data_IF_047911436358
#
_entry.id   IF_047911436358
#
_cell.length_a   1.000
_cell.length_b   1.000
_cell.length_c   1.000
_cell.angle_alpha   90.00
_cell.angle_beta   90.00
_cell.angle_gamma   90.00
#
_symmetry.space_group_name_H-M   'P 1'
#
loop_
_entity.id
_entity.type
_entity.pdbx_description
1 polymer ?
#
# COMPACT_ATOMS: atom_id res chain seq x y z
N UNK A 1 -33.86 2.52 -6.88
CA UNK A 1 -33.88 1.00 -6.41
C UNK A 1 -32.16 0.84 -7.12
N UNK A 2 -31.54 0.03 -6.17
CA UNK A 2 -29.98 0.11 -5.78
C UNK A 2 -29.67 -1.33 -6.66
N UNK A 3 -30.41 -1.86 -7.71
CA UNK A 3 -30.16 -2.86 -8.66
C UNK A 3 -28.75 -2.70 -9.30
N UNK A 4 -27.98 -3.64 -10.04
CA UNK A 4 -27.36 -3.41 -10.94
C UNK A 4 -27.88 -3.37 -12.46
N UNK A 5 -27.53 -2.40 -13.29
CA UNK A 5 -28.17 -2.56 -14.28
C UNK A 5 -26.94 -2.52 -15.74
N UNK A 6 -25.87 -1.54 -15.54
CA UNK A 6 -24.66 -2.20 -16.45
C UNK A 6 -23.25 -2.29 -15.57
N UNK A 7 -22.32 -3.13 -16.21
CA UNK A 7 -21.27 -3.25 -15.71
C UNK A 7 -20.49 -3.09 -17.03
N UNK A 8 -19.79 -2.09 -16.86
CA UNK A 8 -18.57 -1.70 -18.25
C UNK A 8 -16.87 -1.69 -17.60
N UNK A 9 -16.49 -2.88 -18.38
CA UNK A 9 -14.84 -2.67 -18.24
C UNK A 9 -14.43 -1.55 -19.28
N UNK A 10 -13.02 -1.47 -18.98
CA UNK A 10 -12.08 -0.67 -20.07
C UNK A 10 -10.59 -0.86 -19.56
N UNK A 11 -10.09 -0.77 -20.65
CA UNK A 11 -8.23 -0.79 -20.53
C UNK A 11 -8.12 0.66 -20.31
N UNK A 12 -7.45 1.48 -19.06
CA UNK A 12 -6.21 2.30 -19.46
C UNK A 12 -4.86 2.20 -18.88
N UNK A 13 -4.73 3.45 -18.84
CA UNK A 13 -2.81 3.17 -18.45
C UNK A 13 -2.39 3.49 -17.19
N UNK A 14 -1.56 2.61 -16.17
CA UNK A 14 -1.23 3.16 -15.32
C UNK A 14 0.01 4.30 -14.86
N UNK A 15 0.35 4.56 -13.72
CA UNK A 15 1.48 5.57 -13.73
C UNK A 15 2.70 5.32 -14.21
N UNK A 16 3.01 4.01 -14.79
CA UNK A 16 4.44 3.18 -15.72
C UNK A 16 3.87 3.54 -16.30
N UNK A 17 2.61 3.81 -17.21
CA UNK A 17 2.03 3.85 -19.05
C UNK A 17 1.89 1.98 -19.66
N UNK A 18 1.63 1.28 -18.11
CA UNK A 18 1.09 0.00 -19.09
C UNK A 18 -0.42 -0.34 -18.40
N UNK A 19 -0.90 -1.26 -19.40
CA UNK A 19 -2.31 -0.95 -18.86
C UNK A 19 -3.09 -1.51 -17.64
N UNK A 20 -4.21 -0.88 -17.55
CA UNK A 20 -4.62 -1.93 -15.99
C UNK A 20 -6.36 -1.50 -16.69
N UNK A 21 -7.04 -2.21 -15.26
CA UNK A 21 -8.61 -2.44 -15.69
C UNK A 21 -9.41 -0.98 -14.85
N UNK A 22 -10.49 -0.47 -15.58
CA UNK A 22 -10.96 0.25 -15.05
C UNK A 22 -12.53 -0.02 -15.15
N UNK A 23 -13.54 0.10 -13.88
CA UNK A 23 -14.79 -0.52 -13.98
C UNK A 23 -15.59 0.51 -13.73
N UNK A 24 -16.63 0.87 -14.60
CA UNK A 24 -18.01 1.01 -13.97
C UNK A 24 -19.42 0.27 -13.79
N UNK A 25 -19.85 1.00 -12.76
CA UNK A 25 -21.21 -0.13 -12.09
C UNK A 25 -21.84 1.24 -12.44
N UNK A 26 -23.34 0.70 -13.20
CA UNK A 26 -24.02 1.97 -13.10
C UNK A 26 -25.56 1.40 -12.29
N UNK A 27 -26.03 1.77 -11.96
CA UNK A 27 -27.65 1.47 -11.00
C UNK A 27 -28.71 2.23 -12.07
N UNK A 28 -29.77 0.86 -11.35
CA UNK A 28 -31.56 1.44 -11.77
C UNK A 28 -31.58 2.58 -11.17
N UNK A 29 -30.94 3.93 -10.33
CA UNK A 29 -31.36 5.09 -9.85
C UNK A 29 -30.51 5.90 -10.88
N UNK A 30 -29.78 5.70 -11.65
CA UNK A 30 -28.70 6.53 -12.02
C UNK A 30 -27.42 6.68 -11.12
N UNK A 31 -27.12 5.86 -10.29
CA UNK A 31 -26.08 6.07 -9.65
C UNK A 31 -24.93 5.68 -10.54
N UNK A 32 -23.74 6.10 -10.17
CA UNK A 32 -22.27 5.65 -11.26
C UNK A 32 -21.31 4.81 -9.95
N UNK A 33 -20.31 3.92 -10.11
CA UNK A 33 -19.39 3.87 -9.48
C UNK A 33 -18.34 3.66 -9.99
N UNK A 34 -17.39 3.88 -10.06
CA UNK A 34 -16.11 3.68 -11.02
C UNK A 34 -14.73 3.72 -10.13
N UNK A 35 -14.06 2.62 -10.05
CA UNK A 35 -12.97 2.54 -9.90
C UNK A 35 -11.86 2.00 -10.62
N UNK A 36 -10.71 2.33 -10.76
CA UNK A 36 -9.19 1.48 -11.58
C UNK A 36 -8.57 0.99 -10.57
N UNK A 37 -8.38 -0.50 -11.02
CA UNK A 37 -6.60 -1.40 -9.86
C UNK A 37 -5.63 -0.77 -10.63
N UNK A 38 -4.64 -1.02 -8.95
CA UNK A 38 -3.34 -0.65 -8.82
C UNK A 38 -2.87 -2.25 -9.52
N UNK A 39 -1.26 -1.98 -9.99
CA UNK A 39 -0.34 -3.03 -10.51
C UNK A 39 0.83 -2.91 -9.94
N UNK A 40 1.51 -4.05 -9.08
CA UNK A 40 2.59 -4.08 -8.99
C UNK A 40 3.90 -4.53 -9.85
N UNK A 41 4.96 -4.11 -9.38
CA UNK A 41 6.04 -3.85 -10.17
C UNK A 41 6.75 -5.52 -9.54
N UNK A 42 7.27 -5.59 -8.21
CA UNK A 42 7.24 -6.28 -7.18
C UNK A 42 6.27 -6.77 -6.81
N UNK A 43 5.87 -8.57 -7.13
CA UNK A 43 4.91 -9.61 -6.38
C UNK A 43 5.25 -10.14 -5.69
N UNK A 44 4.71 -10.62 -4.87
CA UNK A 44 4.73 -11.72 -3.72
C UNK A 44 4.37 -12.85 -4.35
N UNK A 45 4.86 -14.00 -4.48
CA UNK A 45 4.99 -15.40 -5.08
C UNK A 45 3.45 -15.94 -4.46
N UNK A 46 2.30 -15.02 -3.72
CA UNK A 46 1.34 -15.80 -3.04
C UNK A 46 0.41 -14.86 -3.50
N UNK A 47 0.28 -13.65 -4.42
CA UNK A 47 -0.79 -12.82 -4.51
C UNK A 47 -2.14 -13.35 -5.18
N UNK A 48 -2.74 -13.07 -5.55
CA UNK A 48 -4.01 -13.10 -6.73
C UNK A 48 -3.04 -13.05 -7.99
N UNK A 49 -3.74 -13.55 -8.70
CA UNK A 49 -3.38 -13.50 -10.02
C UNK A 49 -4.11 -11.81 -11.07
N UNK A 50 -3.16 -11.21 -11.24
CA UNK A 50 -3.25 -9.78 -11.92
C UNK A 50 -3.31 -10.85 -13.63
N UNK A 51 -4.31 -10.58 -14.38
CA UNK A 51 -4.55 -11.53 -15.32
C UNK A 51 -4.13 -10.50 -16.85
N UNK A 52 -3.22 -10.69 -17.63
CA UNK A 52 -2.45 -10.01 -18.36
C UNK A 52 -2.73 -10.98 -19.65
N UNK A 53 -2.91 -10.09 -20.83
CA UNK A 53 -2.95 -11.23 -22.28
C UNK A 53 -1.85 -11.97 -22.23
N UNK A 54 -0.95 -11.77 -22.38
CA UNK A 54 0.52 -12.18 -22.67
C UNK A 54 0.86 -12.15 -24.70
N UNK A 55 -0.01 -11.77 -24.93
CA UNK A 55 0.19 -11.34 -26.79
C UNK A 55 1.57 -10.08 -26.79
N UNK A 56 2.43 -10.86 -26.91
CA UNK A 56 3.79 -9.65 -27.41
C UNK A 56 3.38 -8.82 -28.49
N UNK A 57 2.19 -8.69 -28.99
CA UNK A 57 1.93 -7.76 -30.53
C UNK A 57 1.39 -6.62 -29.77
N UNK A 58 0.69 -6.71 -28.71
CA UNK A 58 0.02 -5.76 -27.98
C UNK A 58 0.82 -5.43 -26.53
N UNK A 59 1.12 -4.22 -26.04
CA UNK A 59 1.48 -3.79 -25.28
C UNK A 59 2.69 -4.82 -24.21
N UNK A 60 3.56 -5.12 -25.60
CA UNK A 60 4.62 -5.71 -25.49
C UNK A 60 4.18 -7.17 -23.83
N UNK A 61 2.78 -7.85 -24.19
CA UNK A 61 2.74 -8.51 -23.25
C UNK A 61 1.43 -8.42 -21.96
N UNK A 62 1.86 -6.96 -21.98
CA UNK A 62 0.78 -6.49 -20.73
C UNK A 62 -0.70 -5.96 -21.07
N UNK A 63 -1.15 -6.02 -22.10
CA UNK A 63 -2.96 -5.92 -22.07
C UNK A 63 -3.23 -6.79 -21.03
N UNK A 64 -4.81 -5.87 -21.31
CA UNK A 64 -5.76 -6.78 -19.89
C UNK A 64 -6.95 -6.73 -20.23
N UNK A 65 -6.84 -7.07 -22.17
CA UNK A 65 -8.17 -7.04 -22.92
C UNK A 65 -9.12 -8.56 -22.18
N UNK A 66 -8.76 -9.17 -21.85
CA UNK A 66 -9.19 -10.89 -21.26
C UNK A 66 -9.57 -10.49 -19.31
N UNK A 67 -9.22 -9.82 -19.33
CA UNK A 67 -9.74 -9.65 -17.88
C UNK A 67 -11.28 -8.32 -18.35
N UNK A 68 -10.87 -7.78 -19.16
CA UNK A 68 -11.98 -6.28 -19.26
C UNK A 68 -13.23 -7.19 -20.21
N UNK A 69 -12.63 -8.11 -21.10
CA UNK A 69 -13.92 -9.02 -21.71
C UNK A 69 -14.73 -9.95 -20.45
N UNK A 70 -13.83 -10.49 -19.17
CA UNK A 70 -14.45 -11.17 -18.19
C UNK A 70 -15.33 -10.00 -17.21
N UNK A 71 -15.23 -8.66 -17.38
CA UNK A 71 -15.86 -7.31 -16.83
C UNK A 71 -17.29 -7.81 -17.63
N UNK A 72 -16.68 -7.32 -18.77
CA UNK A 72 -18.01 -6.80 -19.72
C UNK A 72 -18.84 -8.31 -20.36
N UNK A 73 -18.36 -9.59 -19.96
CA UNK A 73 -19.29 -10.34 -20.20
C UNK A 73 -20.01 -11.83 -18.91
N UNK A 74 -18.99 -12.40 -18.60
CA UNK A 74 -19.62 -13.11 -17.41
C UNK A 74 -18.99 -12.86 -16.19
N UNK A 75 -19.03 -11.54 -15.63
CA UNK A 75 -19.55 -11.10 -14.65
C UNK A 75 -20.84 -10.59 -14.47
N UNK A 76 -20.52 -9.16 -15.36
CA UNK A 76 -21.89 -8.71 -15.54
C UNK A 76 -23.30 -9.61 -15.84
N UNK A 77 -22.77 -10.80 -16.53
CA UNK A 77 -23.98 -11.38 -16.69
C UNK A 77 -24.88 -12.03 -15.05
N UNK A 78 -23.49 -12.47 -14.61
CA UNK A 78 -23.91 -12.92 -13.03
C UNK A 78 -24.37 -11.96 -12.15
N UNK A 79 -23.87 -10.78 -12.16
CA UNK A 79 -24.24 -9.42 -11.51
C UNK A 79 -25.03 -8.81 -11.81
N UNK A 80 -26.19 -8.62 -12.77
CA UNK A 80 -27.34 -7.81 -13.38
C UNK A 80 -28.10 -8.21 -12.70
N UNK A 81 -28.96 -7.16 -12.37
CA UNK A 81 -30.11 -6.66 -11.61
C UNK A 81 -30.00 -7.37 -9.93
N UNK A 82 -28.85 -7.35 -9.77
CA UNK A 82 -28.11 -8.08 -7.96
C UNK A 82 -28.32 -6.66 -7.36
N UNK A 83 -28.62 -6.17 -6.15
CA UNK A 83 -28.93 -5.18 -5.24
C UNK A 83 -27.22 -4.67 -4.91
N UNK A 84 -26.38 -3.61 -5.54
CA UNK A 84 -25.50 -3.18 -4.97
C UNK A 84 -24.99 -3.11 -3.48
N UNK A 85 -26.10 -3.02 -2.32
CA UNK A 85 -25.81 -3.45 -1.44
C UNK A 85 -25.19 -4.52 -0.64
N UNK A 86 -25.43 -4.94 -1.28
CA UNK A 86 -24.79 -6.47 -1.13
C UNK A 86 -23.66 -7.25 -0.92
N UNK A 87 -22.63 -6.17 -1.00
CA UNK A 87 -21.82 -6.40 -1.56
C UNK A 87 -20.77 -7.94 -1.00
N UNK A 88 -21.02 -8.53 -0.12
CA UNK A 88 -19.79 -9.67 0.38
C UNK A 88 -20.75 -10.74 -0.28
N UNK A 89 -22.13 -10.90 -0.83
CA UNK A 89 -22.55 -11.49 -1.46
C UNK A 89 -22.15 -11.40 -3.02
N UNK A 90 -21.93 -10.27 -3.84
CA UNK A 90 -21.56 -9.85 -5.16
C UNK A 90 -20.19 -10.10 -4.87
N UNK A 91 -18.73 -10.07 -4.11
CA UNK A 91 -18.19 -10.63 -4.31
C UNK A 91 -17.85 -12.11 -4.54
N UNK A 92 -18.40 -12.94 -3.17
CA UNK A 92 -18.78 -13.89 -3.01
C UNK A 92 -19.41 -14.88 -4.21
N UNK A 93 -20.07 -14.39 -5.28
CA UNK A 93 -20.77 -14.73 -6.57
C UNK A 93 -19.24 -14.37 -7.72
N UNK A 94 -18.39 -13.65 -7.65
CA UNK A 94 -17.31 -13.73 -8.58
C UNK A 94 -15.93 -14.39 -7.99
N UNK A 95 -15.61 -14.25 -6.86
CA UNK A 95 -14.86 -15.08 -6.62
C UNK A 95 -15.43 -17.38 -6.97
N UNK A 96 -16.72 -17.68 -6.61
CA UNK A 96 -17.22 -18.96 -6.93
C UNK A 96 -17.48 -18.99 -8.44
N UNK A 97 -17.47 -17.59 -9.19
CA UNK A 97 -17.68 -18.08 -11.13
C UNK A 97 -16.03 -18.21 -11.33
N UNK A 98 -15.10 -17.68 -10.64
CA UNK A 98 -13.50 -17.31 -10.85
C UNK A 98 -13.19 -19.24 -10.66
N UNK A 99 -13.61 -19.48 -9.21
CA UNK A 99 -13.30 -21.18 -9.09
C UNK A 99 -11.93 -21.30 -8.81
N UNK A 100 -11.20 -20.37 -8.75
CA UNK A 100 -9.43 -20.88 -8.87
C UNK A 100 -9.34 -20.29 -7.50
N UNK A 101 -8.30 -20.87 -6.40
CA UNK A 101 -8.07 -20.46 -5.36
C UNK A 101 -7.20 -19.11 -5.64
N UNK A 102 -6.36 -18.39 -6.49
CA UNK A 102 -5.85 -17.24 -6.54
C UNK A 102 -6.50 -16.36 -7.76
N UNK A 103 -8.19 -16.71 -7.76
CA UNK A 103 -8.26 -15.77 -9.26
C UNK A 103 -7.79 -15.53 -10.71
N UNK A 104 -7.35 -16.96 -10.73
CA UNK A 104 -6.26 -17.00 -12.46
C UNK A 104 -7.01 -17.26 -13.11
N UNK A 105 -8.44 -17.60 -13.56
CA UNK A 105 -9.37 -17.74 -14.62
C UNK A 105 -10.41 -16.00 -15.23
N UNK A 106 -11.03 -15.42 -14.10
CA UNK A 106 -11.43 -13.89 -14.56
C UNK A 106 -9.90 -13.42 -14.28
N UNK A 107 -9.11 -12.76 -13.78
CA UNK A 107 -8.58 -12.18 -13.10
C UNK A 107 -8.64 -11.42 -11.93
N UNK A 108 -7.81 -11.37 -10.48
CA UNK A 108 -7.91 -10.82 -9.34
C UNK A 108 -8.42 -9.00 -9.56
N UNK A 109 -7.46 -8.88 -11.21
CA UNK A 109 -7.79 -7.17 -11.29
C UNK A 109 -8.97 -6.83 -12.05
N UNK A 110 -10.05 -8.15 -12.67
CA UNK A 110 -11.22 -7.51 -12.94
C UNK A 110 -12.43 -7.73 -11.68
N UNK A 111 -11.96 -8.84 -11.07
CA UNK A 111 -12.66 -8.94 -9.97
C UNK A 111 -12.86 -7.38 -9.16
N UNK A 112 -11.87 -7.47 -8.99
CA UNK A 112 -11.52 -6.28 -7.83
C UNK A 112 -12.18 -4.94 -8.85
N UNK A 113 -11.95 -4.41 -9.51
CA UNK A 113 -12.26 -3.58 -10.47
C UNK A 113 -13.96 -3.05 -10.23
N UNK A 114 -14.68 -4.17 -9.97
CA UNK A 114 -15.89 -4.98 -10.08
C UNK A 114 -16.53 -4.56 -8.72
N UNK A 115 -15.82 -4.86 -7.71
CA UNK A 115 -16.03 -5.43 -6.57
C UNK A 115 -16.12 -3.66 -5.95
N UNK A 116 -14.87 -2.57 -6.28
CA UNK A 116 -14.66 -1.71 -5.52
C UNK A 116 -15.78 -0.86 -6.08
N UNK A 117 -16.15 -0.70 -7.92
CA UNK A 117 -17.05 0.09 -8.24
C UNK A 117 -18.30 -0.17 -7.78
N UNK A 118 -18.94 -1.33 -7.50
CA UNK A 118 -19.81 -1.56 -6.42
C UNK A 118 -19.77 -0.83 -5.14
N UNK A 119 -18.86 -0.67 -4.06
CA UNK A 119 -18.80 -0.11 -2.98
C UNK A 119 -19.41 1.49 -3.67
N UNK A 120 -18.33 2.04 -4.15
CA UNK A 120 -18.31 3.54 -4.96
C UNK A 120 -20.04 3.44 -5.56
N UNK A 121 -20.30 2.64 -6.08
CA UNK A 121 -22.21 2.83 -6.68
C UNK A 121 -23.30 2.85 -5.81
N UNK A 122 -22.95 2.09 -4.40
CA UNK A 122 -23.92 2.26 -3.46
C UNK A 122 -23.50 3.19 -3.04
N UNK A 123 -22.64 3.76 -2.16
CA UNK A 123 -22.03 4.53 -1.57
C UNK A 123 -22.42 6.31 -2.57
N UNK A 124 -22.88 6.32 -3.50
CA UNK A 124 -23.15 7.23 -4.44
C UNK A 124 -24.83 7.18 -4.43
N UNK A 125 -25.61 6.13 -4.71
CA UNK A 125 -27.03 5.92 -4.51
C UNK A 125 -27.41 6.29 -3.21
N UNK A 126 -26.44 6.32 -2.11
CA UNK A 126 -26.86 6.34 -0.89
C UNK A 126 -26.68 8.11 -0.43
N UNK A 127 -26.31 8.70 -1.37
CA UNK A 127 -25.49 10.12 -1.08
C UNK A 127 -24.52 10.31 -0.10
N UNK A 128 -23.63 9.50 0.19
CA UNK A 128 -22.38 8.69 1.49
C UNK A 128 -21.87 8.75 0.55
N UNK A 129 -20.16 9.56 1.06
CA UNK A 129 -18.81 9.37 0.67
C UNK A 129 -18.27 8.08 1.17
N UNK A 130 -17.63 7.52 0.10
CA UNK A 130 -17.14 5.94 0.57
C UNK A 130 -17.02 5.48 1.77
N UNK A 131 -15.63 6.52 2.31
CA UNK A 131 -15.32 6.10 4.31
C UNK A 131 -16.32 5.79 4.67
N UNK A 132 -17.50 6.80 4.63
CA UNK A 132 -18.72 6.81 5.33
C UNK A 132 -19.57 5.42 5.09
N UNK A 133 -19.57 4.86 3.93
CA UNK A 133 -20.70 3.87 3.87
C UNK A 133 -19.82 2.85 3.81
N UNK A 134 -18.62 2.88 3.57
CA UNK A 134 -17.73 1.23 4.41
C UNK A 134 -17.42 0.71 5.96
N UNK A 135 -17.17 2.06 6.48
CA UNK A 135 -16.69 2.36 7.71
C UNK A 135 -17.85 2.76 8.47
N UNK A 136 -18.89 3.19 8.86
CA UNK A 136 -20.00 3.49 9.17
C UNK A 136 -19.54 4.59 10.10
N UNK A 137 -20.45 5.06 10.99
CA UNK A 137 -20.33 6.65 12.02
C UNK A 137 -18.66 6.12 12.94
N UNK A 138 -18.10 4.93 12.58
CA UNK A 138 -16.71 5.43 13.31
C UNK A 138 -15.62 5.61 12.74
N UNK A 139 -15.70 6.05 11.51
CA UNK A 139 -14.99 6.19 10.37
C UNK A 139 -14.51 7.77 10.22
N UNK A 140 -13.52 7.66 11.29
CA UNK A 140 -13.45 9.42 11.60
C UNK A 140 -11.36 9.86 11.93
N UNK A 141 -11.02 8.38 11.47
CA UNK A 141 -9.51 8.30 11.95
C UNK A 141 -8.44 8.92 11.03
N UNK A 142 -7.96 9.88 10.97
CA UNK A 142 -7.23 10.31 9.59
C UNK A 142 -5.83 9.54 9.74
N UNK A 143 -5.44 8.60 8.97
CA UNK A 143 -3.95 7.88 8.68
C UNK A 143 -2.86 8.88 8.84
N UNK A 144 -1.53 8.44 9.79
CA UNK A 144 -0.45 8.97 9.89
C UNK A 144 0.26 8.20 8.18
N UNK A 145 0.32 9.40 7.65
CA UNK A 145 0.91 9.03 6.16
C UNK A 145 2.47 8.45 6.09
N UNK A 146 2.86 7.17 5.74
CA UNK A 146 4.21 6.96 5.50
C UNK A 146 4.73 7.50 4.14
N UNK A 147 5.28 8.77 4.36
CA UNK A 147 6.02 9.02 3.12
C UNK A 147 7.59 8.53 2.85
N UNK A 148 7.07 8.01 1.25
CA UNK A 148 8.69 7.72 0.75
C UNK A 148 9.57 8.78 0.01
N UNK A 149 10.29 8.86 0.75
CA UNK A 149 11.17 10.74 0.26
C UNK A 149 12.59 9.88 -0.50
N UNK A 150 12.57 8.48 -0.04
CA UNK A 150 14.09 8.13 -1.08
C UNK A 150 13.53 6.57 -1.93
N UNK A 151 14.13 6.22 -2.99
CA UNK A 151 13.52 5.33 -3.34
C UNK A 151 15.01 4.66 -3.80
N UNK A 152 14.85 3.22 -3.75
CA UNK A 152 16.43 2.30 -3.51
C UNK A 152 15.62 0.75 -4.63
N UNK A 153 16.24 -0.09 -4.58
CA UNK A 153 15.96 -1.61 -4.97
C UNK A 153 15.19 -1.53 -6.41
N UNK A 154 14.04 -2.48 -6.31
CA UNK A 154 13.64 -2.38 -8.00
C UNK A 154 12.58 -0.98 -8.10
N UNK A 155 12.73 -0.07 -6.98
CA UNK A 155 12.07 1.07 -7.50
C UNK A 155 12.34 2.16 -8.22
N UNK A 156 13.88 2.03 -8.51
CA UNK A 156 15.53 2.67 -8.72
C UNK A 156 16.48 2.39 -9.18
N UNK A 157 16.65 3.14 -10.55
CA UNK A 157 18.06 2.62 -11.37
C UNK A 157 19.07 3.28 -10.50
N UNK A 158 19.28 2.92 -8.90
CA UNK A 158 20.61 2.78 -8.66
C UNK A 158 21.58 2.03 -7.49
N UNK A 159 22.17 2.20 -6.69
CA UNK A 159 22.66 1.26 -5.59
C UNK A 159 22.56 1.07 -4.58
N UNK A 160 21.32 1.82 -4.32
CA UNK A 160 20.82 1.68 -2.81
C UNK A 160 19.83 0.06 -2.65
N UNK A 161 20.42 -0.62 -2.00
CA UNK A 161 19.06 -2.37 -2.00
C UNK A 161 18.46 -1.97 -1.43
N UNK A 162 17.90 -1.28 -0.10
CA UNK A 162 16.61 -0.95 0.18
C UNK A 162 15.60 -0.76 -0.81
N UNK A 163 13.74 -0.58 -0.91
CA UNK A 163 13.50 -0.18 -1.45
C UNK A 163 12.79 1.41 -1.54
N UNK A 164 12.46 1.74 0.16
CA UNK A 164 11.96 2.53 0.35
C UNK A 164 12.56 3.09 1.69
N UNK A 165 12.48 4.13 2.54
CA UNK A 165 12.96 5.32 2.91
C UNK A 165 12.31 6.51 3.34
N UNK A 166 10.66 6.05 4.60
CA UNK A 166 9.70 7.02 4.66
C UNK A 166 10.29 8.06 5.90
N UNK A 167 9.12 8.83 5.87
CA UNK A 167 8.87 9.69 6.90
C UNK A 167 7.69 9.59 7.38
N UNK A 168 7.48 9.39 8.72
CA UNK A 168 6.16 9.20 9.08
C UNK A 168 5.72 10.58 10.31
N UNK A 169 5.51 11.73 9.41
CA UNK A 169 5.05 12.74 10.52
C UNK A 169 3.79 12.30 12.09
N UNK A 170 4.14 11.99 13.06
CA UNK A 170 3.50 11.58 13.97
C UNK A 170 3.31 12.65 15.24
N UNK A 171 4.02 13.63 14.70
CA UNK A 171 3.66 15.03 15.94
C UNK A 171 2.99 15.96 15.55
N UNK A 172 2.33 15.53 14.38
CA UNK A 172 1.57 16.28 14.03
C UNK A 172 -0.03 16.61 14.47
N UNK A 173 -0.49 17.56 14.30
CA UNK A 173 -1.91 17.80 15.14
C UNK A 173 -2.82 17.91 14.22
N UNK A 174 -2.88 17.53 12.82
CA UNK A 174 -3.98 17.45 11.91
C UNK A 174 -3.32 16.43 10.99
N UNK A 175 -3.84 16.04 9.73
CA UNK A 175 -3.57 14.96 8.29
C UNK A 175 -3.08 16.47 7.56
N UNK A 176 -3.35 17.62 7.74
CA UNK A 176 -2.89 18.89 6.58
C UNK A 176 -1.40 19.10 7.47
N UNK A 177 -1.71 19.24 8.63
CA UNK A 177 -0.40 20.09 9.29
C UNK A 177 0.99 18.60 8.90
N UNK A 178 0.69 17.25 8.69
CA UNK A 178 1.32 16.37 8.73
C UNK A 178 2.16 16.33 7.15
N UNK A 179 1.10 16.36 6.24
CA UNK A 179 1.06 16.48 4.54
C UNK A 179 2.12 17.82 4.56
N UNK A 180 2.11 18.94 5.19
CA UNK A 180 2.80 20.31 4.66
C UNK A 180 3.77 19.54 5.29
N UNK A 181 4.43 19.12 7.00
CA UNK A 181 5.80 18.90 7.16
C UNK A 181 6.64 17.78 6.06
N UNK A 182 5.84 16.94 5.82
CA UNK A 182 6.37 15.89 4.55
C UNK A 182 6.77 16.86 3.34
N UNK A 183 5.88 17.74 3.40
CA UNK A 183 6.26 18.87 2.24
C UNK A 183 7.88 19.41 1.74
N UNK A 184 7.57 19.95 2.88
CA UNK A 184 8.49 20.72 3.34
C UNK A 184 9.85 19.87 3.45
N UNK A 185 9.66 19.08 4.65
CA UNK A 185 11.14 18.11 4.84
C UNK A 185 11.56 17.38 2.75
N UNK A 186 10.73 17.15 1.92
CA UNK A 186 10.85 16.61 0.75
C UNK A 186 11.51 17.77 0.18
N UNK A 187 11.13 18.73 -0.18
CA UNK A 187 11.79 19.97 -0.79
C UNK A 187 13.43 20.57 0.03
N UNK A 188 13.26 19.86 0.98
CA UNK A 188 14.24 20.71 1.97
C UNK A 188 15.92 19.31 1.10
N UNK A 189 15.29 18.14 1.26
CA UNK A 189 15.87 16.64 1.18
C UNK A 189 16.13 16.96 -0.25
N UNK A 190 15.63 17.26 -1.21
CA UNK A 190 15.52 18.27 -2.51
C UNK A 190 16.74 18.88 -2.71
N UNK A 191 17.21 20.01 -2.19
CA UNK A 191 17.96 21.01 -1.81
C UNK A 191 19.66 20.22 -1.24
N UNK A 192 19.00 19.73 -0.29
CA UNK A 192 20.95 18.58 0.25
C UNK A 192 21.42 18.39 -0.99
N UNK A 193 20.57 17.13 -1.36
CA UNK A 193 21.10 16.61 -2.43
C UNK A 193 21.56 16.71 -3.40
N UNK A 194 20.67 18.27 -4.12
CA UNK A 194 21.38 19.20 -5.65
C UNK A 194 22.75 19.48 -5.01
N UNK A 195 22.67 20.16 -3.26
CA UNK A 195 23.88 20.41 -3.15
C UNK A 195 24.88 19.55 -2.81
N UNK A 196 24.95 18.61 -2.57
CA UNK A 196 26.09 17.28 -2.66
C UNK A 196 26.19 16.61 -4.23
N UNK A 197 25.60 17.38 -5.38
CA UNK A 197 25.70 16.80 -6.46
C UNK A 197 24.85 15.74 -6.68
N UNK A 198 24.02 15.09 -6.28
CA UNK A 198 23.36 13.42 -6.30
C UNK A 198 22.37 14.37 -6.98
N UNK A 199 21.88 13.60 -8.05
CA UNK A 199 20.32 13.67 -8.83
C UNK A 199 19.45 13.58 -8.43
N UNK A 200 18.33 14.21 -7.95
CA UNK A 200 17.42 14.75 -7.22
C UNK A 200 15.90 14.48 -8.90
N UNK A 201 16.14 13.33 -9.62
CA UNK A 201 14.69 12.52 -10.67
C UNK A 201 14.44 11.47 -9.27
N UNK A 202 12.73 11.58 -9.92
CA UNK A 202 12.17 10.70 -8.92
C UNK A 202 11.80 9.46 -9.22
N UNK A 203 11.65 8.41 -8.63
CA UNK A 203 11.43 7.13 -9.17
C UNK A 203 9.98 6.81 -9.26
N UNK A 204 9.33 5.66 -9.51
CA UNK A 204 8.24 5.26 -9.52
C UNK A 204 6.99 5.72 -8.36
N UNK A 205 7.19 5.68 -7.15
CA UNK A 205 6.76 5.90 -6.26
C UNK A 205 6.90 7.65 -5.82
N UNK A 206 7.83 8.33 -6.38
CA UNK A 206 7.46 9.70 -6.49
C UNK A 206 9.11 10.38 -5.42
N UNK A 207 9.64 9.09 -4.72
CA UNK A 207 10.39 9.78 -3.89
C UNK A 207 12.14 9.96 -5.32
N UNK A 208 12.66 10.24 -4.28
CA UNK A 208 14.08 10.83 -4.86
C UNK A 208 15.09 9.02 -5.38
N UNK A 209 15.45 9.59 -6.39
CA UNK A 209 16.58 7.74 -6.78
C UNK A 209 17.91 8.64 -6.92
N UNK A 210 18.84 8.85 -5.80
CA UNK A 210 19.92 9.79 -6.07
C UNK A 210 20.85 8.12 -5.70
N UNK A 211 22.08 8.20 -6.31
CA UNK A 211 22.97 7.00 -6.42
C UNK A 211 23.73 7.32 -4.89
N UNK A 212 23.80 6.91 -3.76
CA UNK A 212 23.96 6.81 -2.34
C UNK A 212 24.23 5.60 -2.53
N UNK A 213 26.07 5.22 -1.84
CA UNK A 213 26.95 4.15 -1.55
C UNK A 213 26.21 3.03 -0.36
N UNK A 214 25.03 3.44 0.17
CA UNK A 214 23.99 2.62 1.55
C UNK A 214 23.14 3.08 2.03
N UNK A 215 22.36 2.32 2.70
CA UNK A 215 21.30 2.91 3.57
C UNK A 215 21.29 3.95 4.66
N UNK A 216 22.62 3.67 5.41
CA UNK A 216 22.96 4.84 6.50
C UNK A 216 23.23 5.94 5.38
N UNK A 217 23.83 5.91 4.66
CA UNK A 217 24.25 7.28 3.60
C UNK A 217 22.82 8.13 3.26
N UNK A 218 21.34 7.40 3.00
CA UNK A 218 20.44 7.90 2.77
C UNK A 218 19.77 8.35 3.96
N UNK A 219 19.55 7.45 4.79
CA UNK A 219 18.96 7.51 6.05
C UNK A 219 20.12 8.81 6.64
N UNK A 220 21.28 9.10 6.70
CA UNK A 220 21.92 10.73 7.16
C UNK A 220 21.01 11.50 6.35
N UNK A 221 20.89 11.21 4.86
CA UNK A 221 20.58 12.88 3.98
C UNK A 221 19.08 13.28 4.90
N UNK A 222 17.93 11.97 4.87
CA UNK A 222 16.44 12.02 5.58
C UNK A 222 16.49 13.05 6.73
N UNK A 223 18.02 12.36 7.55
CA UNK A 223 18.00 13.09 9.31
C UNK A 223 18.33 14.12 8.89
N UNK A 224 19.90 14.53 8.16
CA UNK A 224 20.03 16.41 7.96
C UNK A 224 18.32 16.88 7.12
N UNK A 225 18.02 16.67 6.21
CA UNK A 225 17.30 17.04 5.71
C UNK A 225 15.68 17.50 6.90
N UNK A 226 15.15 16.62 7.71
CA UNK A 226 14.12 16.61 8.91
C UNK A 226 14.99 17.70 9.59
N UNK A 227 16.21 18.05 10.37
CA UNK A 227 16.56 18.68 11.03
C UNK A 227 16.76 20.14 10.39
N UNK A 228 16.94 20.26 9.18
CA UNK A 228 17.10 21.71 8.24
C UNK A 228 15.62 22.42 7.88
N UNK A 229 14.89 21.20 7.84
CA UNK A 229 13.57 21.80 7.75
C UNK A 229 12.70 22.29 9.13
N UNK A 230 13.13 22.01 10.38
CA UNK A 230 12.69 22.47 11.47
C UNK A 230 12.01 21.80 12.41
N UNK A 231 12.33 20.35 12.04
CA UNK A 231 11.48 19.21 12.45
C UNK A 231 12.45 18.82 13.56
N UNK A 232 11.90 17.87 14.79
CA UNK A 232 12.99 17.20 15.31
C UNK A 232 12.86 15.83 15.20
N UNK A 233 13.48 14.78 14.61
CA UNK A 233 13.24 13.63 14.55
C UNK A 233 13.42 12.93 15.88
N UNK A 234 12.66 11.74 15.58
CA UNK A 234 11.97 11.02 16.63
C UNK A 234 11.12 11.24 17.75
N UNK A 235 10.60 12.76 17.67
CA UNK A 235 9.40 13.34 17.87
C UNK A 235 8.56 13.96 17.28
N UNK A 236 8.70 15.20 16.22
CA UNK A 236 7.87 15.37 15.03
C UNK A 236 7.69 14.07 14.26
N UNK A 237 8.80 14.08 13.77
CA UNK A 237 8.95 13.07 12.57
C UNK A 237 9.90 11.78 13.26
N UNK A 238 9.45 10.39 12.74
CA UNK A 238 9.83 9.14 12.99
C UNK A 238 10.45 8.76 11.54
N UNK A 239 10.97 7.35 11.46
CA UNK A 239 11.16 7.28 9.61
C UNK A 239 11.18 5.38 9.92
N UNK A 240 10.22 5.04 8.78
CA UNK A 240 10.02 3.87 8.33
C UNK A 240 11.42 3.77 6.90
N UNK A 241 11.47 1.91 7.42
CA UNK A 241 11.96 1.52 6.05
C UNK A 241 10.83 -0.03 5.06
N UNK A 242 11.18 0.51 3.59
CA UNK A 242 10.63 -0.74 3.16
C UNK A 242 11.79 -1.35 2.72
N UNK A 243 12.07 -2.91 2.77
CA UNK A 243 13.66 -3.73 2.97
C UNK A 243 13.39 -4.35 1.44
N UNK A 244 12.18 -4.90 1.01
CA UNK A 244 11.89 -5.29 0.34
C UNK A 244 12.79 -6.93 0.15
N UNK A 245 13.29 -7.21 1.05
CA UNK A 245 14.20 -7.95 1.57
C UNK A 245 14.41 -9.59 0.75
N UNK A 246 13.49 -9.78 0.04
CA UNK A 246 12.75 -10.92 -0.80
C UNK A 246 13.51 -10.95 -2.02
N UNK A 247 13.81 -9.66 -2.47
CA UNK A 247 14.72 -9.42 -3.92
C UNK A 247 16.27 -9.87 -3.91
N UNK A 248 16.54 -9.61 -2.81
CA UNK A 248 18.00 -9.69 -2.77
C UNK A 248 18.39 -11.01 -1.80
N UNK A 249 17.69 -11.54 -1.37
CA UNK A 249 17.65 -13.31 -0.63
C UNK A 249 17.82 -14.40 -1.76
N UNK A 250 19.11 -14.34 -1.69
CA UNK A 250 19.38 -15.76 -2.69
C UNK A 250 20.79 -16.60 -1.70
N UNK A 251 19.79 -18.13 -2.22
CA UNK A 251 20.52 -19.44 -1.59
C UNK A 251 20.75 -19.34 0.40
N UNK A 252 19.84 -18.88 0.72
CA UNK A 252 19.28 -18.64 2.64
C UNK A 252 20.65 -17.15 3.05
N UNK A 253 20.93 -16.53 2.22
CA UNK A 253 21.80 -15.36 2.48
C UNK A 253 21.02 -13.94 2.34
N UNK A 254 21.22 -13.08 2.37
CA UNK A 254 21.22 -11.39 2.26
C UNK A 254 22.41 -11.17 1.67
N UNK A 255 22.03 -10.48 -0.03
CA UNK A 255 23.14 -10.49 -0.90
C UNK A 255 22.64 -9.22 -1.55
N UNK A 256 23.84 -7.81 -0.36
CA UNK A 256 23.83 -6.79 -0.79
C UNK A 256 24.57 -6.33 -1.96
N UNK A 257 24.09 -6.36 -3.22
CA UNK A 257 24.91 -5.79 -4.44
C UNK A 257 25.37 -4.54 -4.31
N UNK A 258 24.72 -3.40 -4.19
CA UNK A 258 24.76 -2.15 -3.90
C UNK A 258 26.23 -1.96 -3.10
N UNK A 259 26.03 -2.72 -2.20
CA UNK A 259 27.15 -2.51 -0.66
C UNK A 259 27.84 -3.68 -0.42
N UNK A 260 28.16 -4.13 -1.68
CA UNK A 260 28.97 -5.86 -1.81
C UNK A 260 29.46 -6.33 -0.56
N UNK A 261 27.88 -6.73 0.30
CA UNK A 261 27.95 -7.04 1.27
C UNK A 261 26.98 -8.81 1.13
N UNK A 262 27.46 -9.47 1.58
CA UNK A 262 26.35 -10.86 2.10
C UNK A 262 26.42 -11.07 3.59
N UNK A 263 24.93 -11.11 4.00
CA UNK A 263 24.45 -11.25 5.76
C UNK A 263 24.15 -12.75 5.17
N UNK A 264 24.37 -13.68 6.61
CA UNK A 264 23.50 -14.88 6.70
C UNK A 264 22.35 -13.91 7.44
N UNK A 265 21.16 -14.93 8.05
CA UNK A 265 19.75 -14.26 8.08
C UNK A 265 19.75 -14.04 9.83
N UNK A 266 20.74 -14.55 11.00
CA UNK A 266 21.09 -14.05 12.09
C UNK A 266 22.14 -12.61 11.22
N UNK A 267 22.79 -12.25 10.81
CA UNK A 267 23.40 -11.21 10.62
C UNK A 267 22.60 -9.93 10.04
N UNK A 268 21.79 -10.44 9.13
CA UNK A 268 20.29 -9.61 8.69
C UNK A 268 19.28 -8.92 9.48
N UNK A 269 18.98 -9.90 10.62
CA UNK A 269 18.37 -9.57 12.11
C UNK A 269 18.92 -8.29 12.77
N UNK A 270 20.50 -8.81 13.12
CA UNK A 270 21.48 -7.91 13.55
C UNK A 270 21.26 -6.17 13.19
N UNK A 271 21.31 -6.49 11.78
CA UNK A 271 21.74 -5.22 11.00
C UNK A 271 20.42 -4.47 11.15
N UNK A 272 19.46 -5.22 10.83
CA UNK A 272 17.74 -4.29 11.31
C UNK A 272 18.06 -3.26 12.50
N UNK A 273 18.82 -4.48 13.65
CA UNK A 273 18.62 -4.02 14.96
C UNK A 273 19.22 -2.81 15.49
N UNK A 274 20.18 -2.99 14.45
CA UNK A 274 21.40 -1.95 14.52
C UNK A 274 20.57 -0.49 13.84
N UNK A 275 20.49 -0.40 13.01
CA UNK A 275 19.72 0.82 12.27
C UNK A 275 18.72 0.98 13.15
N UNK A 276 17.94 0.43 13.79
CA UNK A 276 16.84 0.50 14.68
C UNK A 276 17.20 1.83 15.99
N UNK A 277 18.21 1.00 16.37
CA UNK A 277 19.09 1.34 17.52
C UNK A 277 19.89 2.95 17.35
N UNK A 278 20.29 3.39 15.61
CA UNK A 278 21.22 4.24 15.38
C UNK A 278 19.78 5.32 14.99
N UNK A 279 18.83 5.15 14.51
CA UNK A 279 17.97 6.32 13.91
C UNK A 279 16.56 5.69 14.14
N UNK A 280 15.70 6.70 14.53
CA UNK A 280 14.30 6.90 14.86
C UNK A 280 12.86 5.82 14.12
N UNK A 281 13.87 4.73 13.61
CA UNK A 281 13.00 4.10 12.80
C UNK A 281 11.95 3.31 13.44
N UNK A 282 10.73 2.77 13.56
CA UNK A 282 9.52 2.39 13.97
C UNK A 282 9.22 1.62 13.45
N UNK A 283 9.05 1.39 12.17
CA UNK A 283 8.51 0.81 10.99
C UNK A 283 9.68 -0.23 10.08
N UNK A 284 9.49 -1.45 9.89
CA UNK A 284 10.45 -2.06 8.75
C UNK A 284 9.40 -2.55 7.98
N UNK A 285 8.96 -2.89 6.55
CA UNK A 285 8.48 -3.61 6.01
C UNK A 285 9.33 -4.47 5.54
N UNK A 286 9.34 -5.77 5.37
CA UNK A 286 9.67 -7.09 4.73
C UNK A 286 11.18 -6.63 5.11
N UNK A 287 11.58 -6.64 6.52
CA UNK A 287 13.05 -6.82 6.75
C UNK A 287 13.33 -8.15 6.34
N UNK A 288 12.88 -9.28 6.09
CA UNK A 288 12.94 -10.87 5.98
C UNK A 288 12.14 -11.07 4.53
N UNK A 289 13.36 -11.77 4.25
CA UNK A 289 12.16 -12.42 2.65
C UNK A 289 10.81 -13.42 3.11
N UNK A 290 10.23 -12.98 1.88
CA UNK A 290 8.90 -14.24 2.18
C UNK A 290 8.96 -15.73 2.58
N UNK A 291 10.25 -16.15 2.83
CA UNK A 291 10.38 -17.58 2.43
C UNK A 291 11.38 -17.39 4.04
N UNK A 292 11.97 -17.22 4.14
CA UNK A 292 13.03 -16.74 5.07
C UNK A 292 11.93 -17.29 6.66
N UNK A 293 11.11 -17.61 7.09
CA UNK A 293 10.38 -17.85 8.29
C UNK A 293 10.76 -17.86 9.97
N UNK A 294 11.86 -18.08 10.13
CA UNK A 294 13.26 -18.21 10.86
C UNK A 294 13.50 -17.00 11.31
N UNK A 295 14.02 -15.97 10.37
CA UNK A 295 14.58 -15.31 10.02
C UNK A 295 13.48 -14.19 10.74
N UNK A 296 11.95 -14.18 10.10
CA UNK A 296 11.12 -13.47 10.02
C UNK A 296 10.95 -13.61 12.33
N UNK A 297 10.85 -15.12 12.57
CA UNK A 297 10.61 -15.25 13.86
C UNK A 297 11.74 -14.03 14.39
N UNK A 298 13.36 -15.07 14.12
CA UNK A 298 14.20 -14.12 14.93
C UNK A 298 13.90 -12.30 15.43
N UNK A 299 13.94 -11.65 14.01
CA UNK A 299 13.62 -10.32 13.91
C UNK A 299 12.74 -9.46 14.65
N UNK A 300 11.24 -10.78 14.90
CA UNK A 300 10.36 -10.27 16.13
C UNK A 300 10.25 -10.60 17.02
N UNK A 301 11.51 -11.49 17.74
CA UNK A 301 11.50 -11.85 18.49
C UNK A 301 12.53 -10.48 19.26
N UNK A 302 13.80 -9.87 18.36
CA UNK A 302 14.65 -9.17 18.94
C UNK A 302 14.40 -7.82 18.98
N UNK A 303 12.76 -7.06 17.76
CA UNK A 303 12.76 -5.94 17.69
C UNK A 303 11.45 -5.59 18.01
N UNK A 304 10.66 -6.91 17.86
CA UNK A 304 8.78 -6.54 17.48
C UNK A 304 8.39 -5.75 18.67
N UNK A 305 8.88 -5.86 19.69
CA UNK A 305 8.73 -5.06 20.93
C UNK A 305 8.80 -3.24 20.83
N UNK A 306 9.89 -2.96 19.85
CA UNK A 306 10.49 -1.29 19.96
C UNK A 306 10.27 -0.76 18.31
N UNK A 307 9.75 -2.01 18.05
CA UNK A 307 9.70 -1.55 15.96
C UNK A 307 8.25 -2.28 15.40
N UNK A 308 7.71 -1.76 14.75
CA UNK A 308 6.25 -2.32 13.63
C UNK A 308 7.00 -3.44 12.86
N UNK A 309 6.73 -4.29 12.74
CA UNK A 309 7.30 -5.15 11.92
C UNK A 309 6.31 -5.60 10.69
N UNK A 310 6.05 -5.30 9.17
CA UNK A 310 5.11 -5.23 8.79
C UNK A 310 5.17 -6.24 7.39
N UNK A 311 4.43 -7.38 7.36
CA UNK A 311 4.65 -8.39 6.64
C UNK A 311 3.67 -7.64 5.15
N UNK A 312 4.34 -7.87 4.00
CA UNK A 312 3.46 -7.28 2.71
C UNK A 312 3.96 -8.73 1.40
N UNK A 313 5.05 -8.86 1.46
CA UNK A 313 4.87 -10.22 0.64
C UNK A 313 4.81 -11.76 1.56
N UNK A 314 5.52 -11.40 2.95
CA UNK A 314 4.69 -12.36 3.65
C UNK A 314 3.21 -12.74 3.96
N UNK A 315 2.49 -12.09 3.79
CA UNK A 315 0.89 -11.88 4.00
C UNK A 315 0.11 -11.90 2.87
N UNK A 316 0.72 -11.03 2.18
CA UNK A 316 0.04 -10.94 0.44
C UNK A 316 -1.35 -10.37 1.03
N UNK A 317 -2.24 -9.71 2.16
CA UNK A 317 -3.41 -9.27 2.13
C UNK A 317 -4.48 -10.59 2.80
N UNK A 318 -4.06 -11.82 2.75
CA UNK A 318 -4.18 -13.09 2.61
C UNK A 318 -4.79 -13.47 4.28
N UNK A 319 -5.96 -13.78 4.36
CA UNK A 319 -6.38 -13.91 6.07
C UNK A 319 -5.77 -15.16 6.21
N UNK A 320 -5.71 -16.48 5.62
CA UNK A 320 -4.36 -17.47 5.28
C UNK A 320 -3.22 -17.56 6.20
N UNK A 321 -2.44 -16.97 5.32
CA UNK A 321 -1.29 -16.35 5.53
C UNK A 321 -0.81 -15.76 6.83
N UNK A 322 -1.98 -14.56 7.12
CA UNK A 322 -1.83 -13.60 8.26
C UNK A 322 -1.89 -14.72 9.53
N UNK A 323 -3.08 -15.50 9.50
CA UNK A 323 -3.45 -16.19 10.53
C UNK A 323 -2.21 -17.63 11.15
N UNK A 324 -1.30 -17.95 10.03
CA UNK A 324 -0.49 -18.66 10.36
C UNK A 324 0.58 -17.55 10.99
N UNK A 325 0.76 -16.44 10.63
CA UNK A 325 2.19 -15.86 10.81
C UNK A 325 1.59 -15.26 12.45
N UNK A 326 0.10 -15.00 12.44
CA UNK A 326 -0.12 -14.34 14.49
C UNK A 326 0.35 -15.75 14.78
N UNK A 327 -0.15 -17.34 14.69
CA UNK A 327 -0.05 -18.21 15.29
C UNK A 327 1.47 -18.42 15.92
N UNK A 328 2.62 -18.48 14.69
CA UNK A 328 3.99 -18.34 15.01
C UNK A 328 4.51 -17.25 15.39
N UNK A 329 4.08 -16.44 15.85
CA UNK A 329 4.51 -15.18 16.40
C UNK A 329 5.51 -14.08 15.19
N UNK A 330 5.03 -14.38 14.14
CA UNK A 330 5.90 -13.93 13.05
C UNK A 330 5.60 -12.14 13.07
N UNK A 331 6.26 -11.11 12.50
CA UNK A 331 5.77 -9.83 12.16
C UNK A 331 4.72 -8.94 13.55
N UNK A 332 4.34 -8.56 13.59
CA UNK A 332 3.47 -7.22 14.35
C UNK A 332 2.34 -6.38 13.79
N UNK A 333 2.78 -6.20 12.44
CA UNK A 333 1.84 -5.84 11.53
C UNK A 333 1.13 -6.33 9.96
N UNK A 334 0.30 -5.62 9.38
CA UNK A 334 -0.25 -5.99 7.61
C UNK A 334 -0.20 -5.10 7.30
N UNK A 335 0.57 -5.33 5.56
CA UNK A 335 0.80 -4.24 4.23
C UNK A 335 -1.09 -4.57 3.88
N UNK A 336 -1.68 -3.75 3.49
CA UNK A 336 -3.16 -4.21 3.08
C UNK A 336 -3.02 -3.37 1.86
N UNK A 337 -3.14 -4.16 0.10
CA UNK A 337 -3.06 -4.46 -0.96
C UNK A 337 -3.94 -4.94 -1.57
N UNK A 338 -5.12 -3.42 -1.74
CA UNK A 338 -6.62 -4.80 -2.30
C UNK A 338 -6.36 -5.39 -3.51
N UNK A 339 -5.52 -4.81 -4.09
CA UNK A 339 -5.37 -5.98 -5.77
C UNK A 339 -4.47 -7.58 -5.23
N UNK A 340 -3.79 -7.64 -4.21
CA UNK A 340 -3.12 -8.90 -3.63
C UNK A 340 -4.05 -9.70 -3.11
N UNK A 341 -5.24 -9.92 -2.71
CA UNK A 341 -6.30 -10.39 -2.26
C UNK A 341 -7.34 -10.27 -3.57
N UNK A 342 -7.50 -9.46 -4.21
CA UNK A 342 -9.07 -8.87 -5.43
C UNK A 342 -10.78 -9.12 -4.78
N UNK A 343 -10.84 -8.70 -3.68
CA UNK A 343 -12.23 -8.17 -3.51
C UNK A 343 -12.06 -7.50 -1.99
N UNK A 344 -13.37 -5.78 -1.91
CA UNK A 344 -13.78 -5.37 -1.00
C UNK A 344 -13.32 -6.45 0.55
N UNK A 345 -14.26 -7.53 0.15
CA UNK A 345 -14.81 -8.13 1.34
C UNK A 345 -13.32 -9.01 2.28
N UNK A 346 -12.56 -9.01 1.20
CA UNK A 346 -11.77 -10.11 2.23
C UNK A 346 -10.62 -9.17 2.16
N UNK A 347 -10.29 -7.76 1.33
CA UNK A 347 -9.23 -6.76 2.25
C UNK A 347 -9.92 -6.47 3.71
N UNK A 348 -11.07 -6.43 4.03
CA UNK A 348 -11.48 -6.16 5.14
C UNK A 348 -11.71 -7.33 6.05
N UNK A 349 -11.66 -8.62 5.58
CA UNK A 349 -11.80 -9.41 6.39
C UNK A 349 -10.04 -9.41 7.38
N UNK A 350 -8.99 -8.84 6.41
CA UNK A 350 -7.57 -9.17 6.92
C UNK A 350 -7.11 -7.93 7.48
N UNK A 351 -7.68 -6.46 7.46
CA UNK A 351 -7.75 -5.60 8.83
C UNK A 351 -8.56 -6.43 9.93
N UNK A 352 -9.65 -6.80 9.79
CA UNK A 352 -10.52 -7.11 10.54
C UNK A 352 -9.86 -8.16 11.61
N UNK A 353 -8.93 -9.34 10.78
CA UNK A 353 -8.40 -10.18 11.56
C UNK A 353 -7.43 -10.01 12.04
N UNK A 354 -6.45 -8.79 11.59
CA UNK A 354 -5.31 -8.22 12.06
C UNK A 354 -5.33 -7.37 13.86
N UNK A 355 -6.53 -6.86 13.00
CA UNK A 355 -6.58 -5.62 14.54
C UNK A 355 -7.06 -6.29 15.55
N UNK A 356 -7.94 -7.69 15.98
CA UNK A 356 -8.71 -8.64 16.64
C UNK A 356 -7.32 -9.57 17.22
N UNK A 357 -6.16 -9.80 16.47
CA UNK A 357 -5.13 -10.32 17.01
C UNK A 357 -4.50 -9.31 17.93
N UNK A 358 -4.45 -8.33 17.38
CA UNK A 358 -3.55 -7.14 18.02
C UNK A 358 -2.37 -6.59 17.34
N UNK A 359 -2.56 -6.96 16.02
CA UNK A 359 -1.37 -6.83 14.76
C UNK A 359 -2.16 -5.02 14.92
N UNK A 360 -1.35 -4.16 13.96
CA UNK A 360 -1.36 -2.92 13.35
C UNK A 360 -2.10 -3.57 12.02
N UNK A 361 -2.17 -2.77 11.05
CA UNK A 361 -2.49 -2.83 9.52
C UNK A 361 -1.83 -1.18 9.14
N UNK A 362 -1.51 -1.51 7.85
CA UNK A 362 -1.22 -0.12 6.90
C UNK A 362 -1.65 -0.28 5.30
N UNK A 363 -2.79 0.77 5.10
CA UNK A 363 -3.24 0.55 3.98
C UNK A 363 -2.22 1.20 2.52
N UNK A 364 -1.84 0.28 1.80
CA UNK A 364 -0.80 0.67 1.02
C UNK A 364 -1.16 0.74 -0.85
N UNK A 365 -0.79 1.66 -1.23
CA UNK A 365 -0.81 1.80 -2.90
C UNK A 365 -0.08 0.47 -2.95
N UNK A 366 0.14 0.27 -5.08
CA UNK A 366 1.40 -0.19 -5.50
C UNK A 366 2.33 0.42 -6.37
N UNK A 367 2.96 -0.03 -6.98
CA UNK A 367 4.21 0.69 -7.83
C UNK A 367 3.86 1.06 -9.01
N UNK A 368 2.55 0.80 -9.90
CA UNK A 368 1.82 1.26 -10.99
C UNK A 368 0.42 1.65 -10.17
N UNK A 369 0.06 2.58 -10.14
CA UNK A 369 -1.34 3.81 -9.31
C UNK A 369 -1.79 4.16 -10.66
N UNK A 370 -3.01 4.70 -10.48
CA UNK A 370 -3.91 5.38 -10.82
C UNK A 370 -4.36 6.47 -10.81
N UNK A 371 -5.15 7.83 -10.92
CA UNK A 371 -5.97 8.67 -10.50
C UNK A 371 -6.94 8.21 -9.28
N UNK A 372 -7.02 6.64 -9.25
CA UNK A 372 -8.06 6.22 -7.99
C UNK A 372 -7.57 6.74 -6.71
N UNK A 373 -8.60 6.95 -5.88
CA UNK A 373 -8.27 7.26 -4.88
C UNK A 373 -8.54 6.65 -3.48
N UNK A 374 -9.60 5.79 -3.56
CA UNK A 374 -9.97 4.43 -3.03
C UNK A 374 -9.56 4.08 -1.66
N UNK A 375 -8.06 3.94 -1.70
CA UNK A 375 -7.42 3.75 -0.33
C UNK A 375 -7.30 4.69 0.46
N UNK A 376 -7.36 5.68 0.37
CA UNK A 376 -7.52 7.12 1.25
C UNK A 376 -9.07 6.79 2.23
N UNK A 377 -9.82 6.50 1.09
CA UNK A 377 -11.34 6.49 1.60
C UNK A 377 -11.13 4.63 2.79
N UNK A 378 -10.71 3.75 2.21
CA UNK A 378 -10.55 2.67 2.96
C UNK A 378 -9.61 2.54 4.22
N UNK A 379 -8.62 3.75 3.77
CA UNK A 379 -7.87 3.77 5.21
C UNK A 379 -8.88 4.12 6.10
N UNK A 380 -9.35 5.77 6.02
CA UNK A 380 -10.41 6.20 7.06
C UNK A 380 -11.44 4.84 7.77
N UNK A 381 -12.03 4.27 6.34
CA UNK A 381 -13.14 3.50 7.04
C UNK A 381 -13.11 2.39 7.97
N UNK A 382 -11.61 1.60 7.47
CA UNK A 382 -11.12 0.92 8.71
C UNK A 382 -10.66 1.56 10.20
N UNK A 383 -10.48 2.47 9.91
CA UNK A 383 -9.42 3.31 11.50
C UNK A 383 -8.00 2.81 11.58
N UNK A 384 -7.56 1.90 10.30
CA UNK A 384 -6.41 1.28 10.50
C UNK A 384 -4.75 2.42 11.24
N UNK A 385 -5.32 3.68 10.98
CA UNK A 385 -4.35 4.66 11.41
C UNK A 385 -3.17 4.66 10.55
N UNK A 386 -2.70 4.21 9.84
CA UNK A 386 -1.61 3.90 8.56
C UNK A 386 -1.79 4.10 7.48
N UNK A 387 -1.15 4.87 6.27
CA UNK A 387 -1.11 4.79 5.24
C UNK A 387 0.08 4.74 4.14
N UNK A 388 0.54 4.05 3.08
CA UNK A 388 1.75 4.16 2.67
C UNK A 388 1.56 4.22 1.15
N UNK A 389 1.36 5.29 0.43
CA UNK A 389 1.20 6.01 -0.71
C UNK A 389 1.91 6.60 -1.33
N UNK A 390 3.32 6.50 -1.31
CA UNK A 390 4.56 6.90 -1.91
C UNK A 390 5.13 8.50 -1.51
N UNK A 391 5.66 9.15 -2.55
CA UNK A 391 5.82 10.28 -2.21
C UNK A 391 5.09 11.77 -2.18
N UNK A 392 5.69 13.06 -2.03
CA UNK A 392 4.85 14.01 -2.16
C UNK A 392 4.81 14.51 -3.88
N UNK A 393 5.56 13.33 -4.56
CA UNK A 393 5.43 13.99 -5.94
C UNK A 393 4.62 12.91 -7.05
N UNK A 394 4.53 13.24 -8.33
CA UNK A 394 3.48 12.50 -9.02
C UNK A 394 1.90 12.54 -8.68
N UNK A 395 1.51 12.83 -9.62
CA UNK A 395 0.01 12.48 -9.49
C UNK A 395 -1.11 11.44 -9.25
N UNK A 396 -0.37 9.93 -9.11
CA UNK A 396 -1.01 9.25 -8.61
C UNK A 396 -1.09 8.58 -7.47
N UNK A 397 0.04 9.31 -6.68
CA UNK A 397 0.47 9.35 -5.32
C UNK A 397 -0.56 10.70 -4.15
N UNK A 398 -0.44 11.93 -4.78
CA UNK A 398 -0.79 13.41 -4.40
C UNK A 398 -2.52 13.13 -4.39
N UNK A 399 -3.05 12.34 -5.29
CA UNK A 399 -4.54 11.99 -5.25
C UNK A 399 -5.00 11.59 -4.15
N UNK A 400 -3.99 10.22 -3.55
CA UNK A 400 -4.65 9.72 -2.13
C UNK A 400 -4.75 10.98 -1.23
N UNK A 401 -3.52 11.33 -1.27
CA UNK A 401 -3.53 12.94 -0.02
C UNK A 401 -4.19 13.71 -0.31
N UNK A 402 -4.03 14.13 -1.16
CA UNK A 402 -5.68 15.41 -1.29
C UNK A 402 -7.01 14.48 -1.17
N UNK A 403 -7.12 13.56 -1.24
CA UNK A 403 -8.96 12.99 -0.68
C UNK A 403 -8.80 12.77 0.80
N UNK A 404 -7.43 12.67 1.63
CA UNK A 404 -7.58 12.42 2.52
C UNK A 404 -7.64 13.98 3.05
N UNK A 405 -7.27 15.17 2.46
CA UNK A 405 -7.42 16.58 3.01
C UNK A 405 -9.07 16.61 3.28
N UNK A 406 -9.53 16.36 1.76
CA UNK A 406 -11.11 16.86 1.63
C UNK A 406 -11.68 15.98 2.77
N UNK A 407 -11.42 14.59 3.05
CA UNK A 407 -12.21 13.52 4.16
C UNK A 407 -11.65 14.40 5.70
N UNK A 408 -10.65 14.87 5.73
CA UNK A 408 -10.34 15.50 6.65
C UNK A 408 -11.41 17.15 7.32
N UNK A 409 -11.68 17.83 5.75
CA UNK A 409 -12.31 19.09 5.93
C UNK A 409 -13.78 18.54 6.34
N UNK A 410 -14.44 17.15 5.24
CA UNK A 410 -15.84 16.84 5.68
C UNK A 410 -15.94 16.58 7.21
N UNK A 411 -14.96 16.01 7.95
CA UNK A 411 -15.00 15.36 9.38
C UNK A 411 -15.14 16.62 10.11
N UNK A 412 -14.51 17.90 9.81
CA UNK A 412 -14.29 19.20 10.38
C UNK A 412 -13.88 18.76 12.38
N UNK A 413 -14.62 19.40 13.25
CA UNK A 413 -14.29 18.89 14.33
C UNK A 413 -14.52 17.20 14.84
N UNK A 414 -14.85 16.61 13.92
CA UNK A 414 -14.84 14.90 14.28
C UNK A 414 -13.73 14.17 13.60
N UNK A 415 -12.66 14.91 13.00
CA UNK A 415 -11.54 14.80 12.35
C UNK A 415 -10.59 13.94 13.68
N UNK A 416 -10.27 13.00 13.57
CA UNK A 416 -8.89 12.54 14.67
C UNK A 416 -7.71 12.28 13.15
N UNK A 417 -6.37 12.97 13.91
CA UNK A 417 -5.22 12.20 13.46
C UNK A 417 -4.58 10.98 13.95
N UNK A 418 -3.81 10.11 13.47
CA UNK A 418 -3.43 9.51 14.55
C UNK A 418 -2.33 9.56 15.23
N UNK A 419 -1.98 9.99 14.43
CA UNK A 419 0.04 10.66 15.51
C UNK A 419 0.75 9.31 15.65
N UNK A 420 1.21 9.71 16.98
CA UNK A 420 2.22 8.48 17.81
C UNK A 420 1.10 6.89 18.02
N UNK A 421 -0.27 7.21 18.22
CA UNK A 421 -0.99 6.07 18.64
C UNK A 421 -0.89 4.96 17.94
N UNK A 422 -0.80 5.30 16.10
CA UNK A 422 -1.12 4.73 14.98
C UNK A 422 -0.04 3.79 15.31
N UNK A 423 0.89 3.68 15.94
CA UNK A 423 2.33 2.70 15.76
C UNK A 423 2.29 2.38 17.55
N UNK A 424 2.26 1.35 17.71
CA UNK A 424 2.35 0.86 19.13
C UNK A 424 3.63 0.57 19.29
N UNK A 425 5.03 0.62 18.45
CA UNK A 425 6.22 1.06 19.05
C UNK A 425 6.19 2.51 19.79
N UNK A 426 5.21 3.19 19.56
CA UNK A 426 5.75 4.73 19.99
C UNK A 426 4.15 4.58 21.00
N UNK A 427 3.48 4.15 21.19
CA UNK A 427 2.28 3.98 22.41
C UNK A 427 2.80 3.66 23.50
#
# INVERSE_FOLDING_TARGET
MTAIIDIIGREILDSRGNPTVEVDVVLEDGALGRAAVPSGASTGAHEAVELRDGDKARYLGKGVSKAVGAVNGEIFEALSGLDVEQQAQIDQIMIDLDGTPNKSRLGANAILGVSLACAKAAANSLDMPLYRYVGGTSARLLPVPMMNIINGGVHADNPIDFQEFMILPVGATSFAEALRCGSEIFHTLRGELKKAGHNTNVGDEGGFAPNLPSADAALDFVMNAIGKAGFKAGTDIVLGLDCASTEFFKDGKYVYEGEGKTRSISEQAKYLADLVSRYPIVTIEDGMSEDDMDGWKELTDLIGKKCQLVGDDLFVTNVKRLAEGIKAGRANSILIKVNQIGTLTETLAAVEMAHKAGYTSVMSHRSGETEDSTIADLAVATNCGQIKTGSLARSDRTAKYNQLLRIEQQLGKQAKYAGRAALKALA
#
